data_IF_171597144974
#
_entry.id   IF_171597144974
#
_cell.length_a   1.000
_cell.length_b   1.000
_cell.length_c   1.000
_cell.angle_alpha   90.00
_cell.angle_beta   90.00
_cell.angle_gamma   90.00
#
_symmetry.space_group_name_H-M   'P 1'
#
loop_
_entity.id
_entity.type
_entity.pdbx_description
1 polymer ?
#
# COMPACT_ATOMS: atom_id res chain seq x y z
N UNK A 1 5.29 25.56 -7.32
CA UNK A 1 6.10 26.66 -8.63
C UNK A 1 6.24 27.57 -8.18
N UNK A 2 4.71 28.20 -8.02
CA UNK A 2 4.59 29.66 -7.94
C UNK A 2 5.80 30.57 -6.41
N UNK A 3 5.98 29.83 -5.70
CA UNK A 3 6.67 30.55 -4.92
C UNK A 3 8.54 30.65 -5.15
N UNK A 4 8.76 28.92 -5.76
CA UNK A 4 10.18 28.96 -6.42
C UNK A 4 10.71 30.33 -7.24
N UNK A 5 9.25 30.83 -8.29
CA UNK A 5 9.58 31.78 -9.34
C UNK A 5 9.52 33.12 -8.24
N UNK A 6 9.85 33.25 -6.81
CA UNK A 6 9.38 34.61 -5.98
C UNK A 6 10.68 34.81 -5.12
N UNK A 7 11.72 33.36 -5.16
CA UNK A 7 13.38 33.54 -4.96
C UNK A 7 13.36 32.77 -3.49
N UNK A 8 12.53 32.20 -3.50
CA UNK A 8 12.57 31.37 -1.87
C UNK A 8 13.11 30.00 -2.34
N UNK A 9 14.39 30.07 -1.58
CA UNK A 9 15.49 28.45 -1.17
C UNK A 9 14.72 27.55 -0.86
N UNK A 10 14.93 26.02 -1.44
CA UNK A 10 14.84 24.56 -1.23
C UNK A 10 14.04 24.18 -0.26
N UNK A 11 15.12 24.97 1.17
CA UNK A 11 15.15 24.45 2.17
C UNK A 11 13.85 25.36 2.90
N UNK A 12 14.01 26.52 2.61
CA UNK A 12 12.98 27.22 3.25
C UNK A 12 11.77 27.11 2.85
N UNK A 13 11.56 26.56 1.63
CA UNK A 13 10.51 26.20 1.05
C UNK A 13 9.40 24.77 1.95
N UNK A 14 10.49 23.78 1.74
CA UNK A 14 10.62 22.35 2.25
C UNK A 14 9.81 22.93 4.40
N UNK A 15 11.05 23.60 4.68
CA UNK A 15 10.40 23.91 6.02
C UNK A 15 8.91 24.54 6.28
N UNK A 16 8.24 25.78 5.35
CA UNK A 16 7.18 26.10 5.26
C UNK A 16 5.72 24.56 4.93
N UNK A 17 6.60 24.06 4.08
CA UNK A 17 5.27 22.67 3.48
C UNK A 17 5.33 22.07 5.11
N UNK A 18 6.71 21.48 5.75
CA UNK A 18 6.49 20.65 6.60
C UNK A 18 5.45 21.34 7.48
N UNK A 19 5.94 22.29 8.35
CA UNK A 19 5.19 23.23 9.25
C UNK A 19 3.46 23.54 8.94
N UNK A 20 3.29 23.92 7.77
CA UNK A 20 1.63 24.28 7.20
C UNK A 20 0.72 22.92 6.64
N UNK A 21 1.47 22.37 6.48
CA UNK A 21 0.97 20.83 5.91
C UNK A 21 1.23 19.76 6.57
N UNK A 22 2.54 19.12 7.14
CA UNK A 22 3.04 17.69 7.42
C UNK A 22 2.89 17.34 8.88
N UNK A 23 3.26 19.06 10.01
CA UNK A 23 3.06 18.82 11.20
C UNK A 23 1.57 19.02 11.79
N UNK A 24 0.23 19.31 11.07
CA UNK A 24 -1.01 19.48 11.75
C UNK A 24 -1.34 17.80 11.69
N UNK A 25 -1.30 17.19 10.47
CA UNK A 25 -1.68 16.01 10.29
C UNK A 25 -0.82 14.00 10.83
N UNK A 26 0.63 14.65 11.40
CA UNK A 26 1.58 13.79 12.04
C UNK A 26 0.78 12.92 13.25
N UNK A 27 -0.28 13.32 13.37
CA UNK A 27 -1.39 13.00 14.58
C UNK A 27 -2.25 12.07 14.00
N UNK A 28 -2.81 12.11 13.03
CA UNK A 28 -3.17 11.37 12.27
C UNK A 28 -2.73 10.36 11.69
N UNK A 29 -1.81 10.41 10.95
CA UNK A 29 -0.63 10.00 10.22
C UNK A 29 -0.14 8.59 10.84
N UNK A 30 0.20 8.72 11.99
CA UNK A 30 0.87 8.36 13.41
C UNK A 30 -0.19 7.59 13.78
N UNK A 31 -1.55 7.88 14.29
CA UNK A 31 -2.28 7.06 14.62
C UNK A 31 -3.10 5.42 13.71
N UNK A 32 -2.80 6.28 12.23
CA UNK A 32 -3.47 5.20 11.71
C UNK A 32 -2.45 4.14 11.14
N UNK A 33 -1.08 4.66 10.98
CA UNK A 33 0.17 3.59 11.18
C UNK A 33 -0.10 2.52 12.59
N UNK A 34 -0.12 2.95 13.63
CA UNK A 34 0.04 2.24 14.78
C UNK A 34 -1.82 1.04 14.78
N UNK A 35 -2.41 1.62 14.54
CA UNK A 35 -3.50 0.64 13.78
C UNK A 35 -3.68 -0.16 12.91
N UNK A 36 -2.83 0.46 11.79
CA UNK A 36 -2.49 -0.49 11.01
C UNK A 36 -1.59 -1.90 11.33
N UNK A 37 -0.44 -1.21 12.36
CA UNK A 37 0.50 -2.60 12.51
C UNK A 37 0.12 -3.20 13.96
N UNK A 38 -1.20 -2.66 14.23
CA UNK A 38 -2.37 -3.60 15.13
C UNK A 38 -2.60 -4.44 14.49
N UNK A 39 -3.18 -4.32 13.13
CA UNK A 39 -4.03 -5.15 12.57
C UNK A 39 -3.18 -6.75 11.98
N UNK A 40 -1.98 -5.51 11.65
CA UNK A 40 -1.18 -6.80 11.06
C UNK A 40 -0.70 -7.53 11.81
N UNK A 41 -0.71 -7.53 12.96
CA UNK A 41 0.07 -8.48 13.95
C UNK A 41 -0.77 -9.74 14.49
N UNK A 42 -2.06 -9.81 13.82
CA UNK A 42 -3.14 -10.46 14.23
C UNK A 42 -3.36 -11.53 12.78
N UNK A 43 -2.59 -11.01 11.42
CA UNK A 43 -3.46 -11.33 10.37
C UNK A 43 -2.23 -12.13 9.85
N UNK A 44 -3.03 -13.69 9.51
CA UNK A 44 -2.15 -14.70 9.46
C UNK A 44 -1.02 -14.81 8.55
N UNK A 45 -0.63 -13.74 7.56
CA UNK A 45 0.12 -13.61 6.38
C UNK A 45 1.28 -12.63 6.52
N UNK A 46 0.86 -11.87 7.45
CA UNK A 46 2.02 -11.36 7.66
C UNK A 46 3.12 -11.88 8.70
N UNK A 47 4.34 -12.34 8.03
CA UNK A 47 5.08 -13.15 8.82
C UNK A 47 6.58 -11.96 9.37
N UNK A 48 6.63 -10.72 9.41
CA UNK A 48 6.96 -10.02 9.46
C UNK A 48 6.64 -9.18 10.59
N UNK A 49 7.10 -8.79 11.52
CA UNK A 49 6.23 -8.53 12.86
C UNK A 49 6.97 -7.10 13.52
N UNK A 50 8.71 -7.09 13.20
CA UNK A 50 9.34 -5.86 13.75
C UNK A 50 8.81 -4.57 12.93
N UNK A 51 7.86 -3.70 13.33
CA UNK A 51 7.54 -2.87 12.80
C UNK A 51 8.24 -1.72 13.16
N UNK A 52 8.84 -0.75 12.27
CA UNK A 52 9.70 0.60 12.24
C UNK A 52 8.77 1.54 13.38
N UNK A 53 9.59 2.26 14.35
CA UNK A 53 9.41 3.26 14.95
C UNK A 53 8.37 4.23 13.56
N UNK A 54 7.74 4.90 14.13
CA UNK A 54 6.57 6.04 13.08
C UNK A 54 8.21 7.01 12.88
N UNK A 55 8.94 7.54 13.35
CA UNK A 55 9.53 8.43 13.13
C UNK A 55 10.73 8.22 12.36
N UNK A 56 11.48 6.38 12.25
CA UNK A 56 12.08 6.09 11.10
C UNK A 56 11.96 5.84 9.52
N UNK A 57 10.64 5.84 9.83
CA UNK A 57 10.23 5.36 8.51
C UNK A 57 10.36 5.99 6.99
N UNK A 58 10.88 5.61 6.43
CA UNK A 58 11.45 6.56 4.87
C UNK A 58 10.32 7.40 4.03
N UNK A 59 9.39 7.24 4.24
CA UNK A 59 8.31 8.13 3.99
C UNK A 59 7.87 8.96 4.84
N UNK A 60 7.41 10.51 4.25
CA UNK A 60 6.30 11.19 5.30
C UNK A 60 5.49 11.47 3.88
N UNK A 61 4.20 11.72 4.14
CA UNK A 61 3.22 12.01 4.08
C UNK A 61 2.52 13.50 3.61
N UNK A 62 2.87 14.09 3.14
CA UNK A 62 2.12 15.88 2.65
C UNK A 62 0.56 15.81 2.44
N UNK A 63 -0.59 16.00 3.07
CA UNK A 63 -1.93 16.21 2.70
C UNK A 63 -1.68 17.10 0.66
N UNK A 64 -2.73 16.28 -0.67
CA UNK A 64 -2.15 17.02 -1.38
C UNK A 64 -3.73 17.66 -0.90
N UNK A 65 -4.65 16.98 -0.66
CA UNK A 65 -6.38 17.42 -0.24
C UNK A 65 -6.74 17.03 0.70
N UNK A 66 -8.34 17.02 0.80
CA UNK A 66 -8.87 16.30 1.90
C UNK A 66 -8.46 14.83 2.14
N UNK A 67 -8.29 14.17 0.40
CA UNK A 67 -8.46 12.16 0.72
C UNK A 67 -6.97 11.78 0.56
N UNK A 68 -5.74 13.09 -0.32
CA UNK A 68 -5.30 12.11 -1.41
C UNK A 68 -3.41 12.95 -0.75
N UNK A 69 -2.69 12.12 -0.57
CA UNK A 69 -1.04 12.70 0.10
C UNK A 69 -0.13 12.46 -1.01
N UNK A 70 1.06 13.22 -1.32
CA UNK A 70 2.09 13.20 -1.65
C UNK A 70 2.86 12.14 -0.87
N UNK A 71 3.86 11.83 -1.39
CA UNK A 71 4.81 11.26 -0.67
C UNK A 71 6.20 11.74 -0.57
N UNK A 72 6.82 11.81 0.58
CA UNK A 72 8.62 12.24 0.35
C UNK A 72 9.19 11.47 1.25
N UNK A 73 9.99 11.35 0.53
CA UNK A 73 11.61 10.69 0.67
C UNK A 73 12.44 11.50 1.19
N UNK A 74 12.47 11.41 2.58
CA UNK A 74 13.34 11.78 3.20
C UNK A 74 14.89 11.92 2.94
N UNK A 75 15.00 10.77 2.22
CA UNK A 75 16.67 10.39 2.29
C UNK A 75 16.97 11.50 1.01
N UNK A 76 16.55 11.18 0.22
CA UNK A 76 16.74 12.10 -1.37
C UNK A 76 15.99 13.57 -1.30
N UNK A 77 14.88 14.07 -0.07
CA UNK A 77 14.30 15.46 -0.10
C UNK A 77 13.56 15.64 -1.70
N UNK A 78 13.08 13.91 -2.08
CA UNK A 78 11.93 14.37 -2.96
C UNK A 78 10.82 13.82 -2.57
N UNK A 79 9.79 14.93 -3.30
CA UNK A 79 8.43 14.86 -3.37
C UNK A 79 8.05 13.45 -4.92
N UNK A 80 6.74 12.45 -4.50
CA UNK A 80 6.71 11.50 -5.82
C UNK A 80 5.09 12.26 -6.36
N UNK A 81 4.62 11.89 -6.87
CA UNK A 81 3.62 11.84 -7.51
C UNK A 81 2.42 11.52 -6.45
N UNK A 82 1.39 12.62 -6.61
CA UNK A 82 0.08 12.60 -5.90
C UNK A 82 -0.49 10.90 -5.92
N UNK A 83 -0.79 10.35 -4.41
CA UNK A 83 -1.62 9.23 -4.44
C UNK A 83 -2.94 9.44 -5.12
N UNK A 84 -3.52 8.16 -5.88
CA UNK A 84 -4.80 8.19 -6.23
C UNK A 84 -5.15 9.45 -6.90
N UNK A 85 -4.34 10.01 -7.79
CA UNK A 85 -4.52 11.78 -8.95
C UNK A 85 -5.22 11.04 -9.86
N UNK A 86 -4.80 10.31 -10.57
CA UNK A 86 -4.93 9.50 -11.65
C UNK A 86 -5.78 8.19 -11.76
N UNK A 87 -6.46 7.86 -12.70
CA UNK A 87 -7.08 6.72 -12.21
C UNK A 87 -6.23 5.38 -12.45
N UNK A 88 -5.81 4.85 -11.90
CA UNK A 88 -5.07 3.27 -12.17
C UNK A 88 -5.06 3.23 -13.87
N UNK A 89 -4.11 3.10 -14.58
CA UNK A 89 -3.74 2.30 -15.43
C UNK A 89 -3.54 1.19 -15.10
N UNK A 90 -4.37 0.29 -14.46
CA UNK A 90 -4.42 -0.89 -14.53
C UNK A 90 -5.30 -1.28 -15.97
N UNK A 91 -4.61 -1.81 -16.70
CA UNK A 91 -4.82 -2.40 -18.15
C UNK A 91 -6.13 -3.26 -17.92
N UNK A 92 -7.71 -2.93 -18.85
CA UNK A 92 -8.49 -3.30 -19.22
C UNK A 92 -8.34 -4.92 -19.03
N UNK A 93 -7.12 -5.70 -19.57
CA UNK A 93 -6.99 -6.68 -19.86
C UNK A 93 -6.89 -7.15 -18.09
N UNK A 94 -6.35 -6.16 -17.37
CA UNK A 94 -5.76 -6.82 -15.80
C UNK A 94 -7.21 -7.50 -15.01
N UNK A 95 -8.54 -6.66 -15.66
CA UNK A 95 -9.74 -6.39 -14.98
C UNK A 95 -10.65 -7.69 -15.69
N UNK A 96 -10.44 -7.86 -16.83
CA UNK A 96 -11.10 -9.27 -17.46
C UNK A 96 -10.86 -10.37 -16.67
N UNK A 97 -9.88 -10.58 -16.19
CA UNK A 97 -9.39 -11.88 -15.68
C UNK A 97 -9.91 -12.09 -14.04
N UNK A 98 -10.07 -11.35 -13.15
CA UNK A 98 -10.58 -10.94 -11.99
C UNK A 98 -11.73 -12.26 -11.35
N UNK A 99 -11.58 -12.70 -12.34
CA UNK A 99 -12.33 -14.03 -12.29
C UNK A 99 -11.16 -15.38 -12.01
N UNK A 100 -10.35 -15.36 -12.17
CA UNK A 100 -8.80 -16.07 -11.80
C UNK A 100 -8.51 -15.71 -10.92
N UNK A 101 -7.72 -16.76 -10.04
CA UNK A 101 -6.47 -15.85 -8.90
C UNK A 101 -5.43 -14.98 -9.94
N UNK A 102 -5.19 -13.76 -9.32
CA UNK A 102 -4.60 -13.04 -9.58
C UNK A 102 -3.56 -12.32 -8.09
N UNK A 103 -2.08 -12.20 -8.87
CA UNK A 103 -0.92 -12.10 -7.99
C UNK A 103 -0.30 -10.57 -8.73
N UNK A 104 -0.34 -9.91 -7.48
CA UNK A 104 0.00 -8.32 -8.19
C UNK A 104 1.09 -8.04 -6.77
N UNK A 105 1.82 -7.23 -7.56
CA UNK A 105 3.02 -6.66 -6.20
C UNK A 105 3.15 -5.16 -6.18
N UNK A 106 3.38 -4.71 -4.63
CA UNK A 106 3.65 -3.40 -4.37
C UNK A 106 2.23 -2.84 -4.39
N UNK A 107 1.47 -3.12 -4.74
CA UNK A 107 0.12 -2.00 -4.93
C UNK A 107 -0.18 -1.10 -3.41
N UNK A 108 0.11 0.20 -3.50
CA UNK A 108 -0.02 0.96 -2.26
C UNK A 108 -1.52 2.21 -2.27
N UNK A 109 -1.77 1.80 -3.54
CA UNK A 109 -3.15 2.95 -4.13
C UNK A 109 -4.55 2.45 -3.59
N UNK A 110 -5.16 3.23 -2.51
CA UNK A 110 -6.10 2.77 -1.58
C UNK A 110 -7.25 2.69 -2.78
N UNK A 111 -6.96 3.24 -3.54
CA UNK A 111 -8.20 3.06 -4.31
C UNK A 111 -7.99 2.21 -5.32
N UNK A 112 -7.01 1.59 -6.31
CA UNK A 112 -6.77 0.72 -6.46
C UNK A 112 -6.79 -0.95 -5.42
N UNK A 113 -6.59 -1.07 -4.31
CA UNK A 113 -6.74 -1.73 -3.23
C UNK A 113 -8.41 -2.28 -3.29
N UNK A 114 -9.53 -1.10 -3.05
CA UNK A 114 -10.56 -0.81 -3.24
C UNK A 114 -11.31 -1.47 -4.26
N UNK A 115 -10.87 -0.67 -5.45
CA UNK A 115 -11.39 -1.58 -6.78
C UNK A 115 -11.12 -3.05 -6.98
N UNK A 116 -9.78 -3.49 -6.63
CA UNK A 116 -10.08 -4.95 -6.51
C UNK A 116 -10.66 -5.47 -5.70
N UNK A 117 -10.60 -4.99 -4.48
CA UNK A 117 -11.68 -5.96 -3.44
C UNK A 117 -13.33 -5.96 -4.39
N UNK A 118 -13.54 -4.87 -4.47
CA UNK A 118 -14.86 -4.97 -5.31
C UNK A 118 -15.03 -5.58 -6.60
N UNK A 119 -14.09 -5.51 -7.05
CA UNK A 119 -14.47 -6.21 -8.70
C UNK A 119 -14.10 -7.65 -8.91
N UNK A 120 -13.29 -8.82 -7.58
CA UNK A 120 -12.93 -10.06 -7.51
C UNK A 120 -14.19 -10.84 -7.83
N UNK A 121 -14.17 -11.71 -8.83
CA UNK A 121 -15.52 -12.59 -9.01
C UNK A 121 -15.43 -13.44 -8.67
N UNK A 122 -16.67 -14.23 -8.34
CA UNK A 122 -16.34 -15.64 -7.87
C UNK A 122 -15.77 -16.26 -9.08
N UNK A 123 -14.68 -17.58 -8.87
CA UNK A 123 -14.67 -18.37 -9.78
C UNK A 123 -15.44 -18.96 -10.80
N UNK A 124 -16.13 -19.09 -11.82
CA UNK A 124 -16.85 -20.36 -12.18
C UNK A 124 -16.31 -21.44 -12.86
N UNK A 125 -15.30 -21.97 -12.07
CA UNK A 125 -14.54 -22.78 -12.93
C UNK A 125 -14.95 -23.99 -12.09
N UNK A 126 -14.65 -23.05 -10.27
CA UNK A 126 -14.51 -24.34 -9.17
C UNK A 126 -15.57 -24.11 -8.44
N UNK A 127 -16.61 -23.10 -8.62
CA UNK A 127 -17.79 -22.31 -7.57
C UNK A 127 -17.14 -22.06 -6.04
N UNK A 128 -15.99 -21.64 -5.98
CA UNK A 128 -15.04 -20.78 -5.05
C UNK A 128 -15.05 -19.37 -4.99
N UNK A 129 -14.72 -18.73 -4.12
CA UNK A 129 -14.64 -17.76 -3.87
C UNK A 129 -13.19 -17.27 -4.34
N UNK A 130 -12.81 -16.58 -5.57
CA UNK A 130 -11.76 -15.85 -6.12
C UNK A 130 -10.95 -14.89 -5.17
N UNK A 131 -9.59 -15.01 -5.25
CA UNK A 131 -8.83 -13.85 -4.83
C UNK A 131 -8.04 -13.11 -5.13
N UNK A 132 -7.70 -11.70 -5.08
CA UNK A 132 -6.18 -11.60 -5.20
C UNK A 132 -4.92 -11.34 -4.80
N UNK A 133 -4.44 -11.51 -4.87
CA UNK A 133 -2.79 -11.86 -4.02
C UNK A 133 -1.82 -10.53 -4.21
N UNK A 134 -1.75 -9.90 -3.13
CA UNK A 134 -1.13 -8.87 -3.06
C UNK A 134 0.11 -9.22 -1.89
N UNK A 135 1.20 -9.37 -2.84
CA UNK A 135 2.48 -9.65 -2.42
C UNK A 135 3.94 -8.24 -2.17
N UNK A 136 3.89 -7.67 -1.35
CA UNK A 136 5.05 -6.49 -0.71
C UNK A 136 6.75 -6.93 -0.44
N UNK A 137 7.44 -6.93 -1.62
CA UNK A 137 8.75 -6.94 -1.05
C UNK A 137 9.59 -6.47 -0.44
N UNK A 138 9.35 -5.16 -0.11
CA UNK A 138 9.96 -4.32 0.55
C UNK A 138 9.15 -3.64 1.83
N UNK A 139 9.81 -4.35 2.98
CA UNK A 139 9.17 -3.67 4.18
C UNK A 139 9.56 -2.65 4.79
N UNK A 140 10.24 -1.63 4.35
CA UNK A 140 10.00 -0.65 4.76
C UNK A 140 9.08 0.15 4.34
N UNK A 141 9.21 0.46 2.91
CA UNK A 141 7.99 0.78 2.23
C UNK A 141 6.90 0.33 2.52
N UNK A 142 6.44 -0.47 2.45
CA UNK A 142 4.70 -1.24 3.16
C UNK A 142 5.02 -0.76 4.32
N UNK A 143 5.76 -0.45 5.19
CA UNK A 143 5.38 -0.32 6.70
C UNK A 143 5.54 1.19 6.28
N UNK A 144 5.87 2.16 5.38
CA UNK A 144 5.58 3.57 5.23
C UNK A 144 4.19 3.72 5.34
N UNK A 145 3.95 2.77 4.16
CA UNK A 145 2.25 3.46 3.08
C UNK A 145 1.21 2.61 4.38
N UNK A 146 1.64 2.43 5.33
CA UNK A 146 0.38 2.08 6.51
C UNK A 146 0.49 3.52 7.09
N UNK A 147 0.48 4.76 6.95
CA UNK A 147 0.07 5.71 7.22
C UNK A 147 -0.78 6.45 6.34
N UNK A 148 -1.11 5.89 5.61
CA UNK A 148 -2.29 6.43 4.71
C UNK A 148 -3.24 5.46 4.22
N UNK A 149 -2.66 4.28 4.33
CA UNK A 149 -3.93 2.73 3.84
C UNK A 149 -4.73 3.00 4.79
N UNK A 150 -6.18 2.77 4.44
CA UNK A 150 -6.60 1.89 5.38
C UNK A 150 -7.45 0.05 5.50
N UNK A 151 -6.36 -0.26 5.66
CA UNK A 151 -6.47 -1.58 5.75
C UNK A 151 -8.02 -2.52 6.39
N UNK A 152 -8.34 -1.77 7.17
CA UNK A 152 -9.56 -3.05 8.20
C UNK A 152 -10.37 -3.21 7.22
N UNK A 153 -11.06 -2.45 6.31
CA UNK A 153 -11.93 -2.97 5.11
C UNK A 153 -11.59 -4.08 3.84
N UNK A 154 -9.87 -3.59 4.29
CA UNK A 154 -9.47 -4.69 2.73
C UNK A 154 -10.02 -5.89 3.55
N UNK A 155 -8.85 -6.21 4.52
CA UNK A 155 -8.72 -7.29 5.19
C UNK A 155 -10.01 -8.47 5.67
N UNK A 156 -11.50 -7.61 5.98
CA UNK A 156 -12.34 -8.08 6.51
C UNK A 156 -12.87 -8.73 5.31
N UNK A 157 -13.15 -8.59 3.98
CA UNK A 157 -13.37 -9.71 3.38
C UNK A 157 -12.78 -11.06 2.94
N UNK A 158 -11.69 -10.91 3.03
CA UNK A 158 -10.51 -12.10 2.63
C UNK A 158 -10.66 -12.22 1.22
N UNK A 159 -11.28 -11.26 0.42
CA UNK A 159 -11.08 -11.02 -1.27
C UNK A 159 -9.77 -10.46 -1.55
N UNK A 160 -9.36 -9.54 -0.52
CA UNK A 160 -7.52 -9.48 -1.20
C UNK A 160 -6.86 -10.06 -0.07
N UNK A 161 -5.97 -10.94 -0.56
CA UNK A 161 -4.77 -11.53 0.33
C UNK A 161 -3.70 -11.05 0.29
N UNK A 162 -3.35 -10.25 1.37
CA UNK A 162 -1.68 -9.50 1.99
C UNK A 162 -0.79 -10.74 2.01
N UNK A 163 0.12 -10.53 1.04
CA UNK A 163 1.31 -11.62 1.67
C UNK A 163 2.32 -10.55 1.75
N UNK A 164 3.15 -10.56 3.13
CA UNK A 164 3.52 -9.79 3.81
C UNK A 164 4.79 -10.16 4.13
N UNK A 165 6.28 -10.04 3.31
CA UNK A 165 7.41 -10.97 4.07
C UNK A 165 8.39 -11.49 3.33
N UNK A 166 9.84 -10.74 2.98
CA UNK A 166 10.90 -11.44 2.23
C UNK A 166 10.90 -12.61 0.90
N UNK A 167 10.37 -13.80 1.94
CA UNK A 167 10.48 -15.05 1.14
C UNK A 167 9.46 -15.84 0.70
N UNK A 168 8.67 -16.28 -0.47
CA UNK A 168 7.69 -17.03 -0.57
C UNK A 168 7.73 -18.13 0.21
N UNK A 169 8.64 -18.54 0.06
CA UNK A 169 9.19 -19.81 0.90
C UNK A 169 8.71 -20.16 2.04
N UNK A 170 8.52 -18.86 2.57
CA UNK A 170 8.00 -18.63 4.09
C UNK A 170 6.23 -18.98 4.00
N UNK A 171 5.67 -18.74 3.27
CA UNK A 171 4.45 -19.57 3.07
C UNK A 171 4.21 -21.02 3.27
N UNK A 172 3.08 -21.66 3.85
CA UNK A 172 2.63 -23.06 3.96
C UNK A 172 2.36 -23.61 2.71
N UNK A 173 3.04 -24.50 2.75
CA UNK A 173 2.90 -25.24 1.35
C UNK A 173 1.35 -25.78 0.86
N UNK A 174 0.56 -25.71 1.94
CA UNK A 174 -0.53 -26.51 1.64
C UNK A 174 -1.64 -24.75 1.31
N UNK A 175 -0.93 -23.49 1.60
CA UNK A 175 -1.50 -22.44 1.12
C UNK A 175 -0.82 -22.62 -0.43
N UNK A 176 0.17 -22.72 -0.83
CA UNK A 176 0.63 -23.31 -2.50
C UNK A 176 -0.21 -23.94 -2.98
N UNK A 177 -0.26 -24.66 -2.32
CA UNK A 177 -1.19 -26.24 -3.02
C UNK A 177 -2.89 -25.26 -3.21
N UNK A 178 -3.22 -25.08 -1.94
CA UNK A 178 -4.63 -24.35 -1.96
C UNK A 178 -5.34 -23.49 -2.92
N UNK A 179 -3.88 -22.38 -3.52
CA UNK A 179 -4.69 -21.25 -4.09
C UNK A 179 -3.82 -21.76 -5.53
N UNK A 180 -3.29 -22.98 -5.78
CA UNK A 180 -2.34 -23.06 -7.00
C UNK A 180 -1.81 -21.65 -7.89
N UNK A 181 -0.96 -20.86 -6.87
CA UNK A 181 0.03 -20.18 -7.24
C UNK A 181 1.44 -20.34 -7.86
N UNK A 182 1.78 -20.72 -8.87
CA UNK A 182 3.01 -20.75 -9.50
C UNK A 182 3.60 -19.78 -9.35
N UNK A 183 4.54 -20.05 -8.44
CA UNK A 183 5.99 -19.21 -8.21
C UNK A 183 6.73 -18.90 -8.85
N UNK A 184 6.83 -19.90 -10.06
CA UNK A 184 8.17 -20.32 -10.82
C UNK A 184 7.64 -19.17 -12.26
N UNK A 185 6.58 -18.17 -12.05
CA UNK A 185 6.55 -17.69 -12.70
C UNK A 185 6.23 -15.83 -12.16
N UNK A 186 6.65 -15.41 -11.11
CA UNK A 186 7.17 -14.62 -10.03
C UNK A 186 8.34 -14.38 -10.67
N UNK A 187 8.43 -12.52 -10.95
CA UNK A 187 9.31 -12.16 -11.24
C UNK A 187 10.32 -11.77 -9.76
#
# INVERSE_FOLDING_TARGET
RSLYRRGFQRETLLELMTQAFYQPNIKLLKSRYEKNCRLLRKYPYCFQQDFPAFEELPLRFYPYDDQRYIPFTAETETFGEPLDLRHPVISRNFFQNLDKPVLAADVYSQYELEFLRDNVRKSEWVGRENHVYLHYTDWEIFCAYLQVLNLRPLLEEEKLVFLIGDEISQYPIDFQARFGIDYSRYP
#
